data_IF_390856830128
#
_entry.id   IF_390856830128
#
_cell.length_a   1.000
_cell.length_b   1.000
_cell.length_c   1.000
_cell.angle_alpha   90.00
_cell.angle_beta   90.00
_cell.angle_gamma   90.00
#
_symmetry.space_group_name_H-M   'P 1'
#
loop_
_entity.id
_entity.type
_entity.pdbx_description
1 polymer ?
#
# COMPACT_ATOMS: atom_id res chain seq x y z
N UNK A 1 28.02 16.66 -26.61
CA UNK A 1 26.89 15.18 -25.91
C UNK A 1 26.35 15.92 -25.31
N UNK A 2 25.01 15.76 -26.13
CA UNK A 2 24.16 16.41 -24.76
C UNK A 2 23.07 15.34 -24.81
N UNK A 3 22.88 15.17 -23.73
CA UNK A 3 22.25 14.02 -22.97
C UNK A 3 20.65 14.79 -22.36
N UNK A 4 19.74 14.33 -23.44
CA UNK A 4 17.99 14.48 -22.92
C UNK A 4 17.52 13.65 -21.82
N UNK A 5 17.59 14.62 -20.95
CA UNK A 5 16.95 13.91 -19.04
C UNK A 5 15.43 13.05 -19.66
N UNK A 6 15.23 11.90 -19.51
CA UNK A 6 14.19 11.36 -19.27
C UNK A 6 12.88 12.33 -18.01
N UNK A 7 12.17 12.13 -19.46
CA UNK A 7 10.57 13.08 -18.48
C UNK A 7 10.21 11.38 -17.56
N UNK A 8 10.39 11.35 -16.57
CA UNK A 8 9.39 10.89 -16.02
C UNK A 8 9.75 10.65 -14.09
N UNK A 9 9.97 11.58 -13.40
CA UNK A 9 11.03 11.41 -12.23
C UNK A 9 9.73 12.27 -11.48
N UNK A 10 9.64 11.31 -10.98
CA UNK A 10 7.96 11.67 -10.18
C UNK A 10 7.80 12.50 -8.92
N UNK A 11 8.80 13.17 -9.17
CA UNK A 11 8.80 14.43 -7.97
C UNK A 11 8.40 15.73 -8.34
N UNK A 12 7.93 16.24 -9.40
CA UNK A 12 7.41 17.41 -9.45
C UNK A 12 6.14 17.21 -9.96
N UNK A 13 4.83 17.93 -9.25
CA UNK A 13 3.14 17.80 -9.69
C UNK A 13 3.25 18.78 -10.38
N UNK A 14 3.14 18.74 -11.68
CA UNK A 14 2.76 19.85 -13.03
C UNK A 14 1.67 20.44 -12.76
N UNK A 15 1.31 21.81 -12.75
CA UNK A 15 0.15 21.98 -12.66
C UNK A 15 -1.15 22.06 -13.62
N UNK A 16 -2.14 21.71 -13.45
CA UNK A 16 -3.50 21.47 -14.89
C UNK A 16 -3.42 22.32 -15.53
N UNK A 17 -3.21 23.87 -15.13
CA UNK A 17 -3.01 24.84 -16.48
C UNK A 17 -2.19 24.83 -17.59
N UNK A 18 -0.90 23.75 -16.92
CA UNK A 18 0.33 23.45 -17.64
C UNK A 18 0.03 21.94 -18.69
N UNK A 19 -0.55 21.38 -18.10
CA UNK A 19 -1.51 20.09 -19.05
C UNK A 19 -2.13 20.38 -20.02
N UNK A 20 -3.15 21.63 -19.72
CA UNK A 20 -4.22 22.36 -20.66
C UNK A 20 -3.25 22.76 -21.81
N UNK A 21 -2.16 23.31 -21.89
CA UNK A 21 -1.76 23.91 -22.78
C UNK A 21 -1.06 23.39 -23.81
N UNK A 22 -0.33 21.76 -23.44
CA UNK A 22 0.77 21.31 -24.49
C UNK A 22 -0.56 20.34 -24.91
N UNK A 23 -0.21 20.56 -26.70
CA UNK A 23 -0.76 20.13 -27.57
C UNK A 23 -0.34 18.35 -27.55
N UNK A 24 -1.77 17.62 -27.01
CA UNK A 24 -2.00 16.22 -27.01
C UNK A 24 -1.38 15.95 -28.51
N UNK A 25 -1.03 14.98 -28.78
CA UNK A 25 -0.12 14.56 -30.53
C UNK A 25 -1.81 13.12 -30.51
N UNK A 26 -2.97 13.85 -31.11
CA UNK A 26 -3.84 12.44 -31.50
C UNK A 26 -3.37 10.97 -31.85
N UNK A 27 -2.92 10.21 -31.66
CA UNK A 27 -2.14 9.54 -32.33
C UNK A 27 -2.85 9.55 -34.16
N UNK A 28 -2.22 9.61 -34.82
CA UNK A 28 -2.86 9.15 -36.34
C UNK A 28 -2.24 8.17 -36.93
N UNK A 29 -2.96 7.10 -37.58
CA UNK A 29 -2.35 6.06 -38.20
C UNK A 29 -1.75 6.75 -39.61
N UNK A 30 -0.14 6.04 -39.57
CA UNK A 30 0.37 6.28 -40.53
C UNK A 30 -0.46 6.58 -42.25
N UNK A 31 0.03 7.42 -42.61
CA UNK A 31 -0.93 7.61 -44.23
C UNK A 31 0.18 6.86 -45.02
N UNK A 32 0.06 5.81 -45.44
CA UNK A 32 0.77 5.11 -46.69
C UNK A 32 0.85 6.26 -48.39
N UNK A 33 2.04 7.16 -47.61
CA UNK A 33 2.78 7.97 -48.96
C UNK A 33 2.99 6.81 -49.61
N UNK A 34 3.06 7.47 -51.24
CA UNK A 34 3.84 6.94 -52.84
C UNK A 34 5.32 6.77 -52.59
N UNK A 35 5.53 5.52 -51.42
CA UNK A 35 6.90 4.87 -51.77
C UNK A 35 7.14 3.55 -51.09
N UNK A 36 5.95 3.67 -50.68
CA UNK A 36 6.28 1.82 -50.15
C UNK A 36 6.09 1.11 -51.03
N UNK A 37 7.41 -0.08 -51.14
CA UNK A 37 7.37 -1.20 -52.18
C UNK A 37 5.98 -1.98 -52.04
N UNK A 38 5.13 -2.17 -52.65
CA UNK A 38 4.35 -3.46 -52.90
C UNK A 38 4.94 -4.56 -52.97
N UNK A 39 5.29 -5.18 -51.52
CA UNK A 39 5.51 -6.65 -51.88
C UNK A 39 4.51 -7.74 -51.91
N UNK A 40 4.27 -7.95 -53.35
CA UNK A 40 3.15 -9.15 -53.81
C UNK A 40 2.78 -10.39 -52.83
N UNK A 41 1.83 -10.00 -52.58
CA UNK A 41 1.64 -11.17 -51.38
C UNK A 41 1.84 -12.36 -52.31
N UNK A 42 2.18 -13.40 -51.95
CA UNK A 42 2.47 -14.80 -52.66
C UNK A 42 1.25 -15.16 -51.81
N UNK A 43 -0.01 -15.89 -52.93
CA UNK A 43 -0.94 -16.29 -52.80
C UNK A 43 -0.58 -17.72 -51.57
N UNK A 44 -1.12 -17.49 -50.49
CA UNK A 44 -1.25 -18.71 -50.00
C UNK A 44 -2.12 -19.80 -50.75
N UNK A 45 -0.89 -21.15 -50.80
CA UNK A 45 -1.45 -22.26 -51.87
C UNK A 45 -3.01 -22.73 -51.00
N UNK A 46 -4.22 -22.63 -51.49
CA UNK A 46 -5.18 -23.46 -51.53
C UNK A 46 -4.81 -24.72 -50.25
N UNK A 47 -5.08 -25.24 -49.45
CA UNK A 47 -4.83 -26.22 -48.78
C UNK A 47 -5.52 -27.58 -49.57
N UNK A 48 -5.06 -28.72 -50.04
CA UNK A 48 -5.03 -30.06 -50.85
C UNK A 48 -6.65 -30.11 -49.75
N UNK A 49 -7.29 -29.64 -48.87
CA UNK A 49 -8.93 -30.49 -48.50
C UNK A 49 -9.67 -29.86 -49.84
N UNK A 50 -9.33 -28.61 -50.33
CA UNK A 50 -10.70 -28.05 -51.06
C UNK A 50 -10.90 -28.63 -52.15
N UNK A 51 -9.66 -29.87 -52.57
CA UNK A 51 -9.37 -29.64 -54.30
C UNK A 51 -10.16 -31.33 -54.30
N UNK A 52 -10.55 -31.64 -52.82
CA UNK A 52 -10.80 -33.24 -53.11
C UNK A 52 -12.68 -33.03 -52.71
N UNK A 53 -13.15 -31.82 -52.25
CA UNK A 53 -14.66 -31.69 -51.78
C UNK A 53 -15.38 -31.42 -52.97
N UNK A 54 -14.48 -30.17 -54.18
CA UNK A 54 -14.91 -30.27 -55.51
C UNK A 54 -14.60 -31.34 -56.46
N UNK A 55 -14.26 -32.47 -56.31
CA UNK A 55 -14.11 -33.54 -57.21
C UNK A 55 -15.08 -35.15 -56.90
N UNK A 56 -15.95 -34.70 -55.87
CA UNK A 56 -16.64 -35.79 -55.24
C UNK A 56 -18.61 -35.29 -55.61
N UNK A 57 -18.70 -34.49 -56.10
CA UNK A 57 -19.82 -33.97 -56.44
C UNK A 57 -19.72 -33.53 -58.05
N UNK A 58 -20.09 -34.33 -58.13
CA UNK A 58 -20.20 -34.26 -60.32
C UNK A 58 -19.66 -35.26 -61.01
N UNK A 59 -20.52 -36.67 -60.82
CA UNK A 59 -20.84 -37.59 -62.01
C UNK A 59 -22.05 -38.09 -61.34
N UNK A 60 -23.14 -37.87 -63.03
CA UNK A 60 -24.48 -38.47 -62.91
C UNK A 60 -23.97 -39.77 -63.33
N UNK A 61 -25.22 -40.63 -63.69
CA UNK A 61 -25.43 -41.71 -63.79
C UNK A 61 -24.73 -41.86 -65.47
N UNK A 62 -24.43 -43.27 -65.88
CA UNK A 62 -24.35 -44.01 -67.26
C UNK A 62 -25.63 -44.31 -67.27
N UNK A 63 -26.09 -44.10 -68.80
CA UNK A 63 -27.12 -44.48 -69.54
C UNK A 63 -26.53 -45.94 -70.20
N UNK A 64 -27.66 -46.85 -70.40
CA UNK A 64 -27.22 -48.24 -71.29
C UNK A 64 -27.02 -48.05 -72.48
N UNK A 65 -26.05 -48.52 -73.38
CA UNK A 65 -26.08 -48.99 -74.35
C UNK A 65 -24.65 -49.75 -75.23
N UNK A 66 -24.43 -51.15 -74.70
CA UNK A 66 -23.88 -51.75 -75.65
C UNK A 66 -24.06 -53.04 -76.04
N UNK A 67 -23.88 -53.30 -77.22
CA UNK A 67 -24.76 -54.43 -78.09
C UNK A 67 -23.50 -55.48 -77.47
N UNK A 68 -24.65 -56.38 -77.76
CA UNK A 68 -24.26 -57.90 -77.17
C UNK A 68 -23.19 -58.60 -78.26
N UNK A 69 -22.55 -59.19 -78.18
CA UNK A 69 -21.81 -60.57 -79.07
C UNK A 69 -21.42 -61.39 -78.18
N UNK A 70 -21.79 -62.21 -78.66
CA UNK A 70 -21.96 -63.85 -78.56
C UNK A 70 -20.19 -65.06 -78.73
N UNK A 71 -19.83 -65.05 -77.83
CA UNK A 71 -18.52 -66.57 -78.14
C UNK A 71 -17.68 -66.05 -77.40
N UNK A 72 -17.11 -67.58 -76.48
CA UNK A 72 -17.29 -68.55 -76.76
C UNK A 72 -17.63 -69.51 -75.17
N UNK A 73 -18.49 -70.62 -75.10
CA UNK A 73 -18.31 -71.73 -74.37
C UNK A 73 -17.08 -72.32 -74.28
N UNK A 74 -15.66 -72.13 -73.20
CA UNK A 74 -14.97 -72.75 -73.23
C UNK A 74 -15.66 -73.64 -71.38
N UNK A 75 -15.16 -75.04 -72.33
CA UNK A 75 -15.72 -75.85 -70.87
C UNK A 75 -14.79 -75.84 -69.56
N UNK A 76 -15.37 -75.59 -68.60
CA UNK A 76 -14.67 -75.06 -67.30
C UNK A 76 -14.81 -76.18 -66.78
N UNK A 77 -14.09 -77.18 -66.63
CA UNK A 77 -13.64 -77.85 -65.36
C UNK A 77 -14.07 -77.72 -64.20
N UNK A 78 -15.46 -78.20 -63.32
CA UNK A 78 -15.83 -77.99 -61.67
C UNK A 78 -14.39 -77.47 -61.26
N UNK A 79 -13.27 -78.41 -61.11
CA UNK A 79 -12.11 -77.83 -60.24
C UNK A 79 -11.65 -76.67 -60.46
N UNK A 80 -11.44 -76.07 -61.84
CA UNK A 80 -11.16 -74.37 -62.17
C UNK A 80 -12.27 -73.78 -61.24
N UNK A 81 -12.87 -73.52 -61.04
CA UNK A 81 -14.10 -72.72 -60.45
C UNK A 81 -13.80 -72.86 -58.41
N UNK A 82 -13.69 -74.11 -58.16
CA UNK A 82 -13.75 -74.08 -56.94
C UNK A 82 -11.96 -73.98 -56.51
N UNK A 83 -10.70 -74.04 -56.98
CA UNK A 83 -9.55 -73.47 -57.21
C UNK A 83 -9.48 -71.99 -57.32
N UNK A 84 -10.03 -71.40 -57.79
CA UNK A 84 -10.11 -69.96 -58.18
C UNK A 84 -11.03 -69.31 -56.99
N UNK A 85 -12.10 -70.09 -56.41
CA UNK A 85 -13.28 -69.39 -55.25
C UNK A 85 -12.45 -69.83 -53.96
N UNK A 86 -11.77 -71.11 -53.13
CA UNK A 86 -10.78 -71.18 -52.52
C UNK A 86 -9.25 -70.18 -52.35
N UNK A 87 -8.92 -69.37 -53.34
CA UNK A 87 -7.79 -68.69 -54.14
C UNK A 87 -8.58 -67.25 -53.53
N UNK A 88 -9.76 -67.04 -53.83
CA UNK A 88 -10.18 -65.48 -53.56
C UNK A 88 -10.68 -65.38 -52.31
N UNK A 89 -11.28 -66.50 -51.61
CA UNK A 89 -11.34 -66.08 -49.96
C UNK A 89 -9.90 -65.88 -49.29
N UNK A 90 -9.19 -66.62 -49.40
CA UNK A 90 -7.74 -66.42 -48.63
C UNK A 90 -7.49 -65.37 -48.90
N UNK A 91 -6.98 -64.52 -50.07
CA UNK A 91 -6.67 -63.30 -50.31
C UNK A 91 -7.35 -62.42 -50.20
N UNK A 92 -8.70 -62.08 -49.89
CA UNK A 92 -9.36 -61.46 -49.46
C UNK A 92 -9.75 -61.33 -48.25
N UNK A 93 -9.71 -62.48 -47.18
CA UNK A 93 -9.29 -62.86 -45.67
C UNK A 93 -7.81 -62.17 -45.26
N UNK A 94 -7.06 -62.19 -46.32
CA UNK A 94 -5.35 -61.85 -46.03
C UNK A 94 -5.23 -60.11 -46.22
N UNK A 95 -5.81 -59.55 -47.11
CA UNK A 95 -6.01 -58.62 -47.56
C UNK A 95 -6.92 -57.82 -46.50
N UNK A 96 -7.91 -58.05 -46.28
CA UNK A 96 -9.08 -57.60 -45.45
C UNK A 96 -8.60 -57.61 -43.85
N UNK A 97 -7.79 -58.54 -43.16
CA UNK A 97 -6.84 -58.95 -42.22
C UNK A 97 -5.94 -57.18 -42.05
N UNK A 98 -4.94 -57.14 -43.48
CA UNK A 98 -3.44 -56.45 -43.22
C UNK A 98 -4.39 -54.64 -43.14
N UNK A 99 -5.52 -54.78 -43.91
CA UNK A 99 -6.28 -53.35 -44.09
C UNK A 99 -6.61 -53.14 -43.09
N UNK A 100 -7.56 -53.84 -42.47
CA UNK A 100 -8.21 -53.51 -40.92
C UNK A 100 -6.75 -53.06 -39.64
N UNK A 101 -6.05 -54.00 -40.00
CA UNK A 101 -4.68 -53.54 -38.78
C UNK A 101 -3.84 -52.71 -38.98
N UNK A 102 -3.72 -52.24 -39.93
CA UNK A 102 -2.97 -51.01 -40.55
C UNK A 102 -4.23 -49.57 -40.50
N UNK A 103 -5.52 -49.70 -40.51
CA UNK A 103 -6.61 -48.44 -40.34
C UNK A 103 -6.87 -49.18 -38.98
N UNK A 104 -6.43 -49.78 -38.01
CA UNK A 104 -6.70 -49.86 -36.96
C UNK A 104 -5.50 -48.91 -35.84
N UNK A 105 -4.53 -49.33 -36.45
CA UNK A 105 -3.39 -49.06 -36.08
C UNK A 105 -3.30 -47.27 -36.08
N UNK A 106 -3.45 -46.84 -37.27
CA UNK A 106 -3.48 -45.72 -37.69
C UNK A 106 -4.50 -44.57 -36.94
N UNK A 107 -5.76 -45.13 -36.66
CA UNK A 107 -6.93 -44.76 -36.06
C UNK A 107 -6.60 -44.56 -34.60
N UNK A 108 -5.93 -45.55 -33.58
CA UNK A 108 -5.76 -45.57 -32.36
C UNK A 108 -4.46 -45.05 -31.99
N UNK A 109 -3.36 -44.55 -32.70
CA UNK A 109 -2.51 -43.66 -33.03
C UNK A 109 -2.90 -41.97 -33.08
N UNK A 110 -4.11 -42.06 -34.06
CA UNK A 110 -4.67 -40.67 -34.28
C UNK A 110 -5.27 -40.14 -32.75
N UNK A 111 -6.01 -40.71 -32.48
CA UNK A 111 -6.66 -40.68 -31.24
C UNK A 111 -6.22 -40.56 -30.24
N UNK A 112 -4.90 -41.60 -29.50
CA UNK A 112 -4.09 -41.30 -28.80
C UNK A 112 -3.42 -40.27 -28.70
N UNK A 113 -2.87 -39.64 -30.09
CA UNK A 113 -1.65 -38.41 -29.90
C UNK A 113 -3.11 -37.06 -29.74
N UNK A 114 -4.26 -37.07 -30.43
CA UNK A 114 -5.32 -36.01 -30.08
C UNK A 114 -5.56 -36.05 -28.85
N UNK A 115 -5.71 -37.32 -27.98
CA UNK A 115 -6.19 -37.43 -26.60
C UNK A 115 -5.11 -36.67 -25.99
N UNK A 116 -4.12 -37.12 -25.74
CA UNK A 116 -2.79 -36.55 -25.25
C UNK A 116 -2.66 -35.41 -25.21
N UNK A 117 -2.22 -34.47 -26.22
CA UNK A 117 -2.08 -33.47 -26.66
C UNK A 117 -3.37 -32.45 -26.17
N UNK A 118 -4.74 -32.76 -26.38
CA UNK A 118 -5.57 -32.41 -25.51
C UNK A 118 -5.41 -32.27 -24.01
N UNK A 119 -5.04 -33.21 -23.50
CA UNK A 119 -4.82 -33.44 -21.89
C UNK A 119 -3.45 -32.96 -21.78
N UNK A 120 -2.15 -32.68 -22.43
CA UNK A 120 -1.20 -32.15 -21.88
C UNK A 120 -1.61 -29.86 -21.74
N UNK A 121 -2.28 -29.33 -22.95
CA UNK A 121 -2.53 -28.71 -23.02
C UNK A 121 -3.56 -28.29 -21.80
N UNK A 122 -4.53 -29.22 -21.59
CA UNK A 122 -5.01 -28.79 -20.63
C UNK A 122 -4.44 -28.54 -18.79
N UNK A 123 -3.83 -29.61 -18.76
CA UNK A 123 -2.99 -29.40 -17.73
C UNK A 123 -1.73 -28.50 -17.50
N UNK A 124 -1.08 -28.41 -18.75
CA UNK A 124 -0.34 -27.15 -18.77
C UNK A 124 -0.93 -25.91 -18.71
N UNK A 125 -1.98 -25.76 -19.19
CA UNK A 125 -2.87 -24.41 -19.13
C UNK A 125 -2.98 -24.26 -17.39
N UNK A 126 -3.52 -25.60 -16.94
CA UNK A 126 -3.96 -25.18 -15.55
C UNK A 126 -2.78 -24.97 -14.75
N UNK A 127 -1.44 -25.59 -14.47
CA UNK A 127 -0.23 -25.89 -13.46
C UNK A 127 0.26 -24.29 -14.09
N UNK A 128 0.27 -23.93 -15.52
CA UNK A 128 0.52 -22.37 -15.69
C UNK A 128 -0.31 -21.45 -15.07
N UNK A 129 -0.78 -21.78 -14.57
CA UNK A 129 -2.56 -20.50 -14.06
C UNK A 129 -1.92 -20.58 -13.09
N UNK A 130 -1.84 -21.69 -12.13
CA UNK A 130 -1.64 -21.68 -10.92
C UNK A 130 0.16 -21.10 -10.31
N UNK A 131 0.80 -21.77 -11.14
CA UNK A 131 2.28 -21.35 -10.76
C UNK A 131 2.30 -19.97 -10.88
N UNK A 132 1.62 -18.85 -11.75
CA UNK A 132 1.65 -17.83 -12.62
C UNK A 132 1.23 -17.01 -10.91
N UNK A 133 -0.37 -17.49 -10.52
CA UNK A 133 -0.74 -17.06 -9.26
C UNK A 133 0.20 -16.60 -7.78
N UNK A 134 0.57 -17.64 -8.39
CA UNK A 134 1.35 -18.24 -6.49
C UNK A 134 2.42 -17.36 -6.57
N UNK A 135 3.29 -17.28 -8.05
CA UNK A 135 4.22 -16.07 -8.34
C UNK A 135 3.83 -14.55 -7.92
N UNK A 136 2.77 -14.56 -9.08
CA UNK A 136 2.16 -12.43 -8.27
C UNK A 136 1.88 -12.91 -7.14
N UNK A 137 0.77 -13.98 -5.96
CA UNK A 137 0.70 -13.16 -4.69
C UNK A 137 2.15 -13.42 -3.52
N UNK A 138 2.86 -14.29 -4.49
CA UNK A 138 4.66 -14.16 -3.76
C UNK A 138 5.47 -12.87 -3.85
N UNK A 139 5.41 -11.87 -5.33
CA UNK A 139 5.55 -10.41 -5.29
C UNK A 139 4.73 -9.43 -4.57
N UNK A 140 3.64 -9.86 -4.85
CA UNK A 140 2.79 -8.91 -4.15
C UNK A 140 3.04 -8.87 -2.48
N UNK A 141 3.30 -10.34 -2.06
CA UNK A 141 3.36 -10.05 -0.51
C UNK A 141 4.63 -9.33 0.04
N UNK A 142 6.09 -9.40 -1.13
CA UNK A 142 6.98 -8.79 -0.68
C UNK A 142 7.32 -7.59 -1.13
N UNK A 143 6.38 -6.87 -1.95
CA UNK A 143 6.12 -5.12 -2.20
C UNK A 143 5.02 -4.98 -0.99
N UNK A 144 4.14 -5.21 -0.71
CA UNK A 144 3.16 -5.13 0.57
C UNK A 144 4.32 -5.11 1.40
N UNK A 145 5.00 -5.94 2.05
CA UNK A 145 6.14 -6.22 3.26
C UNK A 145 7.04 -4.82 3.49
N UNK A 146 7.63 -4.61 1.98
CA UNK A 146 8.34 -3.64 1.98
C UNK A 146 7.96 -1.88 1.82
N UNK A 147 6.89 -1.72 1.31
CA UNK A 147 6.14 -0.91 2.26
C UNK A 147 6.00 -0.70 3.34
N UNK A 148 5.56 -1.70 3.74
CA UNK A 148 5.09 -1.33 5.56
C UNK A 148 6.26 -1.36 5.93
N UNK A 149 7.23 -1.79 5.82
CA UNK A 149 8.46 -1.63 6.62
C UNK A 149 9.19 -0.67 6.11
N UNK A 150 9.10 0.30 4.78
CA UNK A 150 8.69 1.64 5.20
C UNK A 150 7.98 2.72 5.79
N UNK A 151 6.86 2.43 5.72
CA UNK A 151 5.48 3.42 6.73
C UNK A 151 6.16 3.11 8.18
N UNK A 152 7.02 2.02 8.35
CA UNK A 152 7.08 2.03 9.65
C UNK A 152 8.58 2.84 10.12
N UNK A 153 9.08 2.37 9.50
CA UNK A 153 10.36 3.58 9.36
C UNK A 153 10.50 4.82 9.56
N UNK A 154 9.12 5.12 8.57
CA UNK A 154 8.79 7.19 8.52
C UNK A 154 7.84 7.55 9.51
N UNK A 155 6.94 6.39 10.24
CA UNK A 155 6.44 7.00 11.47
C UNK A 155 7.22 7.15 12.67
N UNK A 156 8.16 6.18 12.51
CA UNK A 156 9.48 5.89 13.53
C UNK A 156 10.14 7.32 13.99
N UNK A 157 10.64 7.56 12.72
CA UNK A 157 11.60 8.82 12.35
C UNK A 157 10.60 10.03 12.58
N UNK A 158 9.21 10.19 12.24
CA UNK A 158 8.39 11.40 12.56
C UNK A 158 8.19 11.28 14.39
N UNK A 159 7.85 9.99 14.87
CA UNK A 159 7.67 10.64 16.38
C UNK A 159 9.26 10.67 17.00
N UNK A 160 10.20 10.46 16.49
CA UNK A 160 11.53 10.41 17.04
C UNK A 160 11.79 12.20 17.31
N UNK A 161 11.71 12.74 15.67
CA UNK A 161 11.34 14.46 15.28
C UNK A 161 10.71 15.09 16.12
N UNK A 162 9.34 14.57 16.36
CA UNK A 162 8.49 15.20 17.50
C UNK A 162 9.25 15.06 18.69
N UNK A 163 9.43 14.25 19.45
CA UNK A 163 10.21 13.99 20.73
C UNK A 163 11.50 14.95 20.68
N UNK A 164 11.96 15.37 19.86
CA UNK A 164 13.21 15.92 19.20
C UNK A 164 13.02 17.26 19.79
N UNK A 165 12.01 18.13 18.99
CA UNK A 165 10.89 18.83 18.70
C UNK A 165 10.69 19.30 20.18
N UNK A 166 9.64 18.93 20.93
CA UNK A 166 9.59 18.85 22.12
C UNK A 166 10.23 18.95 23.41
N UNK A 167 11.55 18.56 23.49
CA UNK A 167 12.76 18.59 24.55
C UNK A 167 13.59 20.11 23.55
N UNK A 168 13.72 20.18 22.80
CA UNK A 168 14.12 21.66 22.12
C UNK A 168 13.11 22.29 22.54
N UNK A 169 12.02 22.60 22.26
CA UNK A 169 11.62 23.57 22.32
C UNK A 169 11.36 23.63 24.55
N UNK A 170 11.14 22.96 24.94
CA UNK A 170 11.35 23.07 26.04
C UNK A 170 12.69 23.70 26.92
N UNK A 171 13.98 22.90 25.85
CA UNK A 171 15.01 23.55 26.63
C UNK A 171 15.50 25.03 26.14
N UNK A 172 14.57 25.56 25.16
CA UNK A 172 14.54 26.64 24.57
C UNK A 172 14.04 28.17 25.65
N UNK A 173 12.35 27.43 26.29
CA UNK A 173 11.78 28.06 26.55
C UNK A 173 12.60 28.27 28.17
N UNK A 174 12.91 27.21 28.61
CA UNK A 174 14.07 27.26 29.79
C UNK A 174 15.05 27.99 29.75
N UNK A 175 16.01 27.67 28.90
CA UNK A 175 16.80 28.78 28.36
C UNK A 175 16.44 30.68 28.24
N UNK A 176 15.48 30.65 27.72
CA UNK A 176 14.98 32.22 27.99
C UNK A 176 14.49 32.31 29.02
N UNK A 177 13.66 31.81 29.34
CA UNK A 177 12.80 32.19 30.85
C UNK A 177 14.28 32.47 31.99
N UNK A 178 15.36 31.80 31.67
CA UNK A 178 16.16 31.75 33.02
C UNK A 178 16.98 33.04 32.78
N UNK A 179 17.13 33.22 31.56
CA UNK A 179 18.25 34.70 30.93
C UNK A 179 17.09 35.72 31.50
N UNK A 180 15.90 35.78 31.15
CA UNK A 180 14.67 36.71 31.10
C UNK A 180 14.91 37.12 32.72
N UNK A 181 14.55 36.09 34.04
CA UNK A 181 14.59 36.34 35.16
C UNK A 181 16.17 36.49 35.84
N UNK A 182 17.00 36.14 35.80
CA UNK A 182 18.41 36.32 35.60
C UNK A 182 18.67 38.02 35.20
N UNK A 183 18.04 38.57 34.35
CA UNK A 183 18.23 39.96 33.83
C UNK A 183 17.39 41.08 34.55
N UNK A 184 15.75 40.67 34.71
CA UNK A 184 15.48 41.29 35.92
C UNK A 184 16.22 40.83 37.43
N UNK A 185 16.02 40.16 37.68
CA UNK A 185 16.87 40.10 39.51
C UNK A 185 18.33 40.69 39.12
N UNK A 186 18.61 41.11 38.55
CA UNK A 186 20.08 41.96 38.32
C UNK A 186 20.01 43.42 38.11
N UNK A 187 18.41 43.41 37.39
CA UNK A 187 18.14 45.38 37.49
C UNK A 187 17.22 45.41 38.85
N UNK A 188 16.58 44.47 39.08
CA UNK A 188 15.37 44.58 40.50
C UNK A 188 15.53 43.43 41.33
N UNK A 189 16.44 43.46 42.67
CA UNK A 189 16.23 42.33 43.64
C UNK A 189 15.49 42.36 44.72
N UNK A 190 14.40 43.61 44.63
CA UNK A 190 13.47 43.93 46.17
C UNK A 190 13.08 43.03 46.92
N UNK A 191 12.60 42.03 45.82
CA UNK A 191 11.87 40.55 46.35
C UNK A 191 12.72 39.66 47.18
N UNK A 192 14.09 39.95 47.10
CA UNK A 192 14.84 38.61 48.56
C UNK A 192 14.15 38.92 49.87
N UNK A 193 13.56 39.46 50.22
CA UNK A 193 13.31 39.87 51.81
C UNK A 193 12.11 38.81 51.97
N UNK A 194 10.91 38.59 50.93
CA UNK A 194 10.40 37.48 51.09
C UNK A 194 10.65 36.05 50.45
N UNK A 195 11.96 35.86 50.05
CA UNK A 195 13.04 34.70 50.11
C UNK A 195 13.39 34.28 51.16
N UNK A 196 13.90 35.00 52.03
CA UNK A 196 15.41 34.88 53.29
C UNK A 196 13.62 34.35 53.84
N UNK A 197 12.12 35.51 54.37
CA UNK A 197 11.65 34.73 55.36
C UNK A 197 10.84 33.35 54.79
N UNK A 198 10.91 33.16 53.46
CA UNK A 198 10.18 31.47 53.16
C UNK A 198 11.24 30.50 53.67
N UNK A 199 12.62 31.18 53.19
CA UNK A 199 13.58 30.11 53.91
C UNK A 199 14.02 30.03 55.31
N UNK A 200 13.79 30.55 55.94
CA UNK A 200 13.71 30.56 57.22
C UNK A 200 12.82 29.90 57.50
N UNK A 201 10.90 29.77 57.07
CA UNK A 201 10.11 28.98 57.37
C UNK A 201 10.09 27.66 57.10
N UNK A 202 11.18 27.10 56.51
CA UNK A 202 11.64 25.59 56.07
C UNK A 202 12.29 25.04 57.17
N UNK A 203 12.73 25.77 57.69
CA UNK A 203 14.45 25.56 58.59
C UNK A 203 13.46 24.79 59.90
N UNK A 204 13.43 23.85 60.35
CA UNK A 204 13.00 23.22 61.60
C UNK A 204 13.72 24.45 63.17
N UNK A 205 12.71 24.34 63.86
CA UNK A 205 12.65 25.00 64.98
C UNK A 205 13.70 25.60 66.14
N UNK A 206 14.90 24.73 65.91
CA UNK A 206 16.04 24.78 66.20
C UNK A 206 17.25 26.26 65.26
N UNK A 207 16.85 27.46 65.98
CA UNK A 207 17.33 28.22 64.94
C UNK A 207 18.82 28.94 65.61
N UNK A 208 19.72 28.35 66.05
CA UNK A 208 20.89 28.71 66.32
C UNK A 208 21.89 29.06 65.62
N UNK A 209 22.73 29.98 65.38
CA UNK A 209 23.86 30.43 64.71
C UNK A 209 23.12 30.02 63.04
N UNK A 210 22.32 31.53 62.74
CA UNK A 210 21.87 31.32 61.09
C UNK A 210 22.81 32.61 60.50
N UNK A 211 23.37 31.26 59.61
CA UNK A 211 24.23 32.18 58.28
C UNK A 211 23.41 32.48 57.18
N UNK A 212 23.18 33.77 56.73
CA UNK A 212 22.78 33.99 55.53
C UNK A 212 23.17 34.41 54.00
N UNK A 213 23.87 34.19 53.20
CA UNK A 213 24.56 33.89 52.16
C UNK A 213 24.02 34.83 51.30
N UNK A 214 24.25 36.04 50.27
CA UNK A 214 23.59 36.90 49.92
C UNK A 214 24.54 37.40 49.06
N UNK A 215 24.16 38.07 47.66
CA UNK A 215 24.95 38.69 46.68
C UNK A 215 24.80 40.16 47.12
N UNK A 216 26.29 40.49 46.54
CA UNK A 216 26.51 41.77 47.40
C UNK A 216 25.65 43.15 46.94
N UNK A 217 24.99 42.99 46.09
CA UNK A 217 23.62 44.02 45.93
C UNK A 217 22.74 43.52 46.85
N UNK A 218 22.53 42.61 47.66
CA UNK A 218 21.24 42.61 48.55
C UNK A 218 21.84 42.56 49.33
N UNK A 219 23.61 42.30 50.07
CA UNK A 219 23.67 42.95 51.33
C UNK A 219 23.26 44.06 52.01
N UNK A 220 22.90 45.00 51.70
CA UNK A 220 22.46 45.83 52.54
C UNK A 220 20.89 45.95 52.86
N UNK A 221 20.29 45.49 51.90
CA UNK A 221 18.38 45.08 52.10
C UNK A 221 18.35 44.43 53.03
N UNK A 222 19.57 43.25 53.07
CA UNK A 222 19.18 42.15 54.61
C UNK A 222 19.41 42.67 55.39
N UNK A 223 20.80 43.31 55.16
CA UNK A 223 21.09 43.65 56.86
C UNK A 223 20.09 45.02 57.20
N UNK A 224 19.65 45.81 57.05
CA UNK A 224 18.62 46.44 57.55
C UNK A 224 17.70 45.71 57.83
N UNK A 225 16.97 44.47 57.09
CA UNK A 225 15.87 43.83 57.73
C UNK A 225 16.22 43.01 58.77
N UNK A 226 17.60 42.66 58.99
CA UNK A 226 18.18 41.69 59.73
C UNK A 226 17.84 42.86 61.32
N UNK A 227 18.33 43.91 61.39
CA UNK A 227 18.47 44.88 62.55
C UNK A 227 17.26 45.10 62.87
N UNK A 228 16.02 45.03 61.73
CA UNK A 228 14.40 45.31 62.24
C UNK A 228 13.92 44.40 63.27
N UNK A 229 14.33 43.11 62.66
CA UNK A 229 13.76 41.56 63.06
C UNK A 229 14.15 41.77 64.54
N UNK A 230 15.45 41.90 65.12
CA UNK A 230 15.77 41.47 66.34
C UNK A 230 15.95 40.07 66.44
N UNK A 231 16.86 39.50 65.42
CA UNK A 231 16.97 38.02 65.46
C UNK A 231 18.79 38.35 65.04
N UNK A 232 19.22 37.80 66.15
CA UNK A 232 21.21 37.54 65.36
C UNK A 232 21.71 36.93 64.09
N UNK A 233 21.01 37.35 63.10
CA UNK A 233 21.77 37.21 61.81
C UNK A 233 22.76 37.66 61.45
N UNK A 234 23.42 36.30 60.48
CA UNK A 234 25.11 36.87 60.41
C UNK A 234 24.68 36.70 58.96
N UNK A 235 24.98 38.04 58.50
CA UNK A 235 24.47 37.95 56.69
C UNK A 235 25.97 38.27 55.95
N UNK A 236 26.44 37.35 55.00
CA UNK A 236 27.94 37.30 54.60
C UNK A 236 27.15 37.55 53.19
N UNK A 237 28.24 38.08 52.30
CA UNK A 237 28.61 38.62 50.76
C UNK A 237 29.10 37.05 50.44
N UNK A 238 28.74 36.59 48.99
CA UNK A 238 29.47 35.66 48.22
C UNK A 238 29.18 35.93 47.08
N UNK A 239 29.80 36.00 46.02
CA UNK A 239 29.93 36.11 44.58
C UNK A 239 29.51 34.92 44.03
N UNK A 240 29.48 33.48 44.73
CA UNK A 240 28.82 32.89 44.63
C UNK A 240 27.53 32.74 43.91
N UNK A 241 26.71 33.65 44.44
CA UNK A 241 25.16 33.93 44.75
C UNK A 241 24.57 34.69 43.66
N UNK A 242 24.01 34.59 42.85
CA UNK A 242 23.35 35.26 41.89
C UNK A 242 22.32 36.39 42.71
N UNK A 243 21.64 38.02 41.91
CA UNK A 243 21.03 38.83 42.66
C UNK A 243 20.17 38.33 42.69
N UNK A 244 18.91 38.53 43.99
CA UNK A 244 18.25 37.66 43.97
C UNK A 244 17.55 36.28 44.86
N UNK A 245 19.11 35.85 44.93
CA UNK A 245 19.42 34.74 45.55
C UNK A 245 19.67 34.88 47.04
N UNK A 246 19.29 33.46 47.78
CA UNK A 246 19.92 33.65 48.94
C UNK A 246 20.38 31.94 49.16
N UNK A 247 21.56 31.76 50.12
CA UNK A 247 21.76 30.75 51.03
C UNK A 247 21.14 30.80 52.63
N UNK A 248 20.43 29.89 53.25
CA UNK A 248 20.38 30.18 54.58
C UNK A 248 21.33 28.54 55.28
N UNK A 249 22.22 28.81 56.35
CA UNK A 249 22.85 27.79 57.08
C UNK A 249 22.49 27.85 58.24
N UNK A 250 22.33 26.85 58.76
CA UNK A 250 22.49 27.02 60.67
C UNK A 250 23.66 25.35 61.07
N UNK A 251 23.64 25.69 62.26
CA UNK A 251 24.73 24.37 62.48
C UNK A 251 24.12 23.34 62.81
N UNK A 252 23.02 22.60 61.84
CA UNK A 252 22.06 21.00 61.54
C UNK A 252 21.20 21.32 60.53
N UNK A 253 21.17 22.50 59.71
CA UNK A 253 20.56 22.40 58.30
C UNK A 253 21.24 23.43 57.68
N UNK A 254 21.10 23.47 56.01
CA UNK A 254 21.27 23.81 55.10
C UNK A 254 19.85 23.99 54.13
N UNK A 255 19.73 25.23 53.72
CA UNK A 255 18.67 25.51 53.20
C UNK A 255 18.65 26.59 51.85
N UNK A 256 18.55 25.94 50.87
CA UNK A 256 19.25 26.55 49.57
C UNK A 256 18.10 27.24 48.69
N UNK A 257 17.99 28.55 48.39
CA UNK A 257 17.10 29.36 47.42
C UNK A 257 17.90 29.76 46.70
N UNK A 258 18.81 29.74 46.02
CA UNK A 258 19.03 30.03 44.94
C UNK A 258 18.87 30.27 44.06
N UNK A 259 18.52 31.42 42.80
CA UNK A 259 17.85 31.74 41.37
C UNK A 259 17.70 30.40 40.90
N UNK A 260 19.22 29.51 40.42
CA UNK A 260 18.90 28.48 40.08
C UNK A 260 18.15 27.03 40.53
N UNK A 261 18.72 26.77 41.99
CA UNK A 261 17.42 25.66 42.58
C UNK A 261 16.25 26.31 42.24
N UNK A 262 15.67 27.17 42.59
CA UNK A 262 14.06 27.61 42.60
C UNK A 262 13.26 27.43 41.10
N UNK A 263 14.62 28.04 40.42
CA UNK A 263 13.96 27.90 39.17
C UNK A 263 13.76 26.52 38.09
N UNK A 264 14.65 25.27 38.68
CA UNK A 264 14.59 24.19 38.33
C UNK A 264 13.70 23.40 38.74
N UNK A 265 12.97 23.73 40.57
CA UNK A 265 11.97 23.42 41.37
C UNK A 265 10.79 24.02 40.48
N UNK A 266 10.80 24.89 40.20
CA UNK A 266 9.41 25.87 39.54
C UNK A 266 9.28 24.73 37.98
N UNK A 267 10.14 24.97 37.33
CA UNK A 267 10.42 23.80 36.04
C UNK A 267 9.39 22.82 36.15
N UNK A 268 10.04 21.41 37.58
CA UNK A 268 9.63 20.49 37.40
C UNK A 268 8.40 20.36 38.09
N UNK A 269 7.51 21.66 38.93
CA UNK A 269 6.37 21.81 39.35
C UNK A 269 5.21 21.81 37.72
N UNK A 270 5.97 22.50 36.41
CA UNK A 270 4.89 22.79 35.37
C UNK A 270 5.18 21.78 34.75
N UNK A 271 6.62 20.67 35.05
CA UNK A 271 6.57 19.52 33.52
C UNK A 271 5.54 18.35 34.96
N UNK A 272 5.40 18.23 35.64
CA UNK A 272 4.89 17.13 36.88
C UNK A 272 3.18 17.84 36.66
N UNK A 273 2.99 18.91 35.66
CA UNK A 273 1.72 19.13 35.50
C UNK A 273 0.82 19.44 36.62
N UNK A 274 0.95 20.20 37.76
CA UNK A 274 1.13 20.56 39.24
C UNK A 274 1.17 21.92 39.28
N UNK A 275 1.27 22.91 38.04
CA UNK A 275 0.41 23.87 37.80
C UNK A 275 -1.49 23.61 38.09
N UNK A 276 -1.91 23.32 39.39
CA UNK A 276 -3.25 23.23 40.08
C UNK A 276 -3.07 25.28 39.59
N UNK A 277 -3.36 25.79 38.49
CA UNK A 277 -4.31 27.45 37.98
C UNK A 277 -5.82 26.80 38.71
N UNK A 278 -6.45 26.32 39.31
CA UNK A 278 -7.70 26.84 39.69
C UNK A 278 -7.79 28.17 39.79
N UNK A 279 -8.03 28.47 38.72
CA UNK A 279 -8.60 30.16 38.47
C UNK A 279 -8.94 30.43 36.83
N UNK A 280 -10.10 30.17 36.59
CA UNK A 280 -10.91 30.75 35.53
C UNK A 280 -10.57 30.15 33.87
N UNK A 281 -11.38 29.16 33.36
CA UNK A 281 -10.81 29.23 31.90
C UNK A 281 -11.22 30.82 31.25
N UNK A 282 -10.41 31.32 30.96
CA UNK A 282 -10.45 32.57 30.42
C UNK A 282 -10.20 31.89 28.80
N UNK A 283 -11.28 31.37 28.27
CA UNK A 283 -11.95 31.48 26.91
C UNK A 283 -11.45 32.86 26.15
N UNK A 284 -9.55 32.81 25.79
CA UNK A 284 -9.76 33.70 24.73
C UNK A 284 -10.58 33.63 23.80
N UNK A 285 -11.46 34.64 23.80
CA UNK A 285 -12.31 34.82 22.63
C UNK A 285 -11.49 35.60 21.51
N UNK A 286 -11.47 34.79 20.07
CA UNK A 286 -11.05 34.96 19.42
C UNK A 286 -11.60 36.52 19.07
N UNK A 287 -11.08 37.39 18.58
CA UNK A 287 -11.49 38.55 18.30
C UNK A 287 -13.14 38.15 17.00
N UNK A 288 -14.28 38.84 17.06
CA UNK A 288 -15.14 38.89 16.28
C UNK A 288 -14.48 39.46 14.57
N UNK A 289 -14.13 38.93 13.33
CA UNK A 289 -13.18 39.41 12.43
C UNK A 289 -13.13 38.50 11.56
N UNK A 290 -12.83 37.57 11.77
CA UNK A 290 -12.08 36.67 10.97
C UNK A 290 -12.80 34.83 10.67
N UNK A 291 -13.70 34.63 10.08
CA UNK A 291 -14.25 32.71 9.51
C UNK A 291 -13.54 32.58 9.16
N UNK A 292 -12.80 31.76 9.84
CA UNK A 292 -11.74 30.89 9.28
C UNK A 292 -12.53 29.50 8.61
N UNK A 293 -12.65 29.54 7.25
CA UNK A 293 -13.04 28.66 6.38
C UNK A 293 -12.35 27.22 6.53
N UNK A 294 -13.67 26.31 7.37
CA UNK A 294 -12.78 25.31 7.82
C UNK A 294 -12.43 24.32 6.60
N UNK A 295 -11.31 23.55 6.70
CA UNK A 295 -9.74 22.71 5.68
C UNK A 295 -11.31 22.06 5.21
N UNK A 296 -11.36 21.62 3.81
CA UNK A 296 -12.08 21.12 3.24
C UNK A 296 -12.22 19.26 3.55
N UNK A 297 -12.76 18.66 3.81
CA UNK A 297 -13.09 17.18 4.19
C UNK A 297 -11.74 16.63 3.28
N UNK A 298 -11.43 15.22 3.36
CA UNK A 298 -10.21 15.02 2.56
C UNK A 298 -11.47 13.94 2.02
N UNK A 299 -11.44 14.67 0.99
CA UNK A 299 -12.03 13.14 -0.61
C UNK A 299 -11.60 11.93 -0.46
N UNK A 300 -11.52 11.24 0.73
CA UNK A 300 -11.43 9.95 0.54
C UNK A 300 -13.05 9.19 0.75
N UNK A 301 -13.78 8.41 -0.06
CA UNK A 301 -14.65 7.55 0.06
C UNK A 301 -14.36 6.56 0.70
N UNK A 302 -15.17 6.17 1.32
CA UNK A 302 -14.94 5.09 2.58
C UNK A 302 -15.28 4.23 1.76
N UNK A 303 -14.11 3.11 1.82
CA UNK A 303 -14.25 1.68 1.80
C UNK A 303 -15.62 1.07 1.70
N UNK A 304 -16.81 1.31 1.45
CA UNK A 304 -18.02 -0.04 2.45
C UNK A 304 -17.32 -0.92 2.99
N UNK A 305 -17.67 -0.71 4.40
CA UNK A 305 -17.46 -1.61 5.51
C UNK A 305 -18.58 -3.35 5.02
N UNK A 306 -17.34 -4.03 5.06
CA UNK A 306 -18.03 -5.34 4.39
C UNK A 306 -18.56 -6.18 5.33
N UNK A 307 -19.82 -5.75 6.19
CA UNK A 307 -20.74 -5.84 7.14
C UNK A 307 -20.69 -7.56 5.93
N UNK A 308 -20.35 -8.89 6.95
CA UNK A 308 -20.96 -10.33 7.16
C UNK A 308 -22.42 -10.16 7.62
N UNK A 309 -23.30 -10.01 6.71
CA UNK A 309 -24.57 -10.17 7.19
C UNK A 309 -24.31 -12.02 7.03
N UNK A 310 -24.40 -12.67 8.04
CA UNK A 310 -24.73 -14.34 8.01
C UNK A 310 -26.52 -14.38 7.54
N UNK A 311 -26.35 -14.78 6.57
CA UNK A 311 -27.87 -15.53 6.09
C UNK A 311 -27.39 -17.30 5.37
N UNK A 312 -26.94 -17.82 6.19
CA UNK A 312 -26.94 -19.16 6.20
C UNK A 312 -28.33 -19.71 6.58
N UNK A 313 -29.61 -19.93 5.44
CA UNK A 313 -30.65 -21.29 5.87
C UNK A 313 -32.03 -20.98 5.08
N UNK A 314 -31.47 -21.29 3.43
CA UNK A 314 -32.76 -22.44 3.06
C UNK A 314 -32.02 -22.97 1.69
N UNK A 315 -32.47 -24.28 1.33
CA UNK A 315 -32.14 -24.65 0.06
C UNK A 315 -33.05 -24.82 -0.46
N UNK A 316 -33.39 -23.86 -1.72
CA UNK A 316 -34.49 -23.81 -2.24
C UNK A 316 -33.89 -24.47 -3.80
N UNK A 317 -34.86 -25.43 -4.46
CA UNK A 317 -34.40 -26.29 -5.23
C UNK A 317 -34.39 -25.43 -6.68
N UNK A 318 -32.87 -26.05 -7.15
CA UNK A 318 -32.88 -25.61 -8.59
C UNK A 318 -33.93 -25.77 -9.56
N UNK A 319 -34.53 -27.08 -9.79
CA UNK A 319 -35.94 -27.27 -10.50
C UNK A 319 -36.65 -26.30 -10.83
N UNK A 320 -37.02 -25.08 -10.02
CA UNK A 320 -38.34 -23.91 -10.04
C UNK A 320 -37.52 -22.65 -11.06
N UNK A 321 -36.60 -22.19 -10.65
CA UNK A 321 -35.79 -21.49 -11.40
C UNK A 321 -35.65 -22.01 -13.40
N UNK A 322 -35.34 -23.37 -13.65
CA UNK A 322 -35.45 -24.17 -14.95
C UNK A 322 -36.89 -23.90 -15.44
N UNK A 323 -38.34 -24.44 -14.75
CA UNK A 323 -39.59 -23.88 -15.44
C UNK A 323 -39.62 -22.61 -15.98
N UNK A 324 -39.03 -21.79 -15.53
CA UNK A 324 -39.98 -20.23 -15.80
C UNK A 324 -38.84 -19.57 -16.86
N UNK A 325 -37.68 -20.54 -17.17
CA UNK A 325 -37.21 -19.67 -18.64
C UNK A 325 -37.29 -20.89 -19.57
N UNK A 326 -38.08 -21.56 -19.95
CA UNK A 326 -38.93 -22.59 -20.51
C UNK A 326 -40.06 -21.62 -20.80
N UNK A 327 -41.00 -20.94 -20.00
CA UNK A 327 -42.26 -20.68 -20.30
C UNK A 327 -41.91 -19.18 -21.51
N UNK A 328 -41.05 -18.39 -21.39
CA UNK A 328 -40.73 -17.33 -22.28
C UNK A 328 -40.36 -17.10 -23.39
N UNK A 329 -39.94 -18.60 -23.87
CA UNK A 329 -39.56 -18.78 -25.50
C UNK A 329 -40.45 -19.77 -26.32
N UNK A 330 -41.74 -19.61 -25.74
CA UNK A 330 -42.99 -20.47 -26.26
C UNK A 330 -44.04 -19.05 -27.18
N UNK A 331 -43.63 -17.65 -27.01
CA UNK A 331 -44.66 -16.74 -27.27
C UNK A 331 -44.11 -15.75 -28.34
N UNK A 332 -43.75 -15.74 -29.21
CA UNK A 332 -43.43 -14.94 -30.36
C UNK A 332 -43.35 -15.13 -31.66
N UNK A 333 -44.39 -16.24 -32.44
CA UNK A 333 -45.15 -16.63 -33.34
C UNK A 333 -47.04 -16.24 -33.89
N UNK A 334 -47.22 -14.66 -34.06
CA UNK A 334 -48.38 -14.00 -34.60
C UNK A 334 -48.43 -12.89 -34.55
N UNK A 335 -47.68 -11.99 -35.03
CA UNK A 335 -48.29 -10.69 -36.08
C UNK A 335 -47.24 -10.48 -37.48
#
# INVERSE_FOLDING_TARGET
MSMQRHIFDGVNRVSQKNLESQPVLAWVPPTIEKGGKLVQAVPRETSQFEQFVTQSSGDAAPDATASADKQSQGNVSPERYDAGYEQGLLLGRKEGLSKGMEEGQKAGYEEGYQQGLQAGQAEGLAQGEQQSQARIDQALQEQLQTLNALMTHLTHALNEQDYQLEQALLQLVKTVSKEVVGRDLSLDSSHIMQLIKQALGALPATREHVRIYVSQQDVELVMKAAEQGGENWRVIASNAIEPGGCRVETDHSLVDFTVAERFQQAISHVIDGRTAVAGKQSSISIPDGESWEAAPEPVVKPILSVSRDSEADKPEKMSEQAARLSDDWAGSDDD
#
